data_IF_769321373336
#
_entry.id   IF_769321373336
#
_cell.length_a   1.000
_cell.length_b   1.000
_cell.length_c   1.000
_cell.angle_alpha   90.00
_cell.angle_beta   90.00
_cell.angle_gamma   90.00
#
_symmetry.space_group_name_H-M   'P 1'
#
loop_
_entity.id
_entity.type
_entity.pdbx_description
1 polymer ?
#
# COMPACT_ATOMS: atom_id res chain seq x y z
N UNK A 1 -11.83 20.73 17.50
CA UNK A 1 -12.46 20.51 16.52
C UNK A 1 -12.29 18.93 16.02
N UNK A 2 -13.13 18.66 15.58
CA UNK A 2 -13.25 16.87 15.74
C UNK A 2 -13.12 16.48 14.47
N UNK A 3 -11.82 15.89 14.10
CA UNK A 3 -11.83 15.40 12.53
C UNK A 3 -12.08 14.23 12.74
N UNK A 4 -13.45 14.25 11.77
CA UNK A 4 -13.94 12.81 11.21
C UNK A 4 -12.90 11.80 10.70
N UNK A 5 -12.97 10.65 11.31
CA UNK A 5 -12.68 9.41 11.00
C UNK A 5 -12.37 9.34 9.28
N UNK A 6 -11.84 9.55 8.20
CA UNK A 6 -12.14 9.28 6.75
C UNK A 6 -12.55 7.61 6.78
N UNK A 7 -13.86 7.29 5.92
CA UNK A 7 -14.40 6.22 6.19
C UNK A 7 -13.81 4.84 5.40
N UNK A 8 -13.96 3.68 5.31
CA UNK A 8 -12.85 2.93 4.54
C UNK A 8 -13.00 3.13 3.14
N UNK A 9 -11.58 3.14 3.03
CA UNK A 9 -11.44 3.25 1.21
C UNK A 9 -12.11 1.94 0.64
N UNK A 10 -12.58 2.17 -0.54
CA UNK A 10 -12.57 1.32 -1.54
C UNK A 10 -11.66 0.64 -2.46
N UNK A 11 -11.32 -0.48 -2.50
CA UNK A 11 -9.96 -0.45 -3.37
C UNK A 11 -10.57 -1.51 -4.40
N UNK A 12 -11.78 -1.79 -4.82
CA UNK A 12 -11.76 -2.76 -6.00
C UNK A 12 -11.79 -2.18 -7.10
N UNK A 13 -12.12 -0.77 -7.25
CA UNK A 13 -11.93 -0.21 -8.47
C UNK A 13 -10.12 -0.49 -8.98
N UNK A 14 -9.08 -0.45 -8.05
CA UNK A 14 -7.48 -0.90 -8.41
C UNK A 14 -7.23 -2.04 -9.09
N UNK A 15 -8.62 -3.39 -9.30
CA UNK A 15 -8.77 -4.53 -9.85
C UNK A 15 -8.70 -4.60 -11.01
N UNK A 16 -9.04 -3.76 -11.97
CA UNK A 16 -9.41 -3.27 -13.27
C UNK A 16 -8.10 -4.33 -14.30
N UNK A 17 -8.34 -4.82 -15.36
CA UNK A 17 -7.55 -5.27 -16.01
C UNK A 17 -6.53 -4.24 -17.42
N UNK A 18 -5.35 -4.96 -17.40
CA UNK A 18 -4.46 -3.36 -17.68
C UNK A 18 -4.65 -3.76 -19.37
N UNK A 19 -4.03 -2.18 -19.73
CA UNK A 19 -4.00 -1.74 -20.68
C UNK A 19 -2.04 -1.83 -20.93
N UNK A 20 -1.48 -2.46 -22.13
CA UNK A 20 -0.42 -2.61 -22.52
C UNK A 20 0.90 -1.38 -22.41
N UNK A 21 1.46 -0.98 -21.14
CA UNK A 21 2.71 -0.02 -21.18
C UNK A 21 3.94 -0.70 -21.32
N UNK A 22 4.86 0.20 -20.61
CA UNK A 22 6.22 -0.64 -20.41
C UNK A 22 5.76 -1.25 -18.67
N UNK A 23 6.29 -2.50 -18.54
CA UNK A 23 5.78 -3.18 -17.07
C UNK A 23 6.22 -2.37 -15.99
N UNK A 24 5.75 -1.50 -15.26
CA UNK A 24 6.60 -0.96 -13.93
C UNK A 24 6.93 -1.71 -12.91
N UNK A 25 7.85 -1.64 -12.53
CA UNK A 25 8.26 -3.09 -11.31
C UNK A 25 7.48 -3.45 -10.30
N UNK A 26 6.36 -2.45 -9.96
CA UNK A 26 4.90 -2.96 -9.32
C UNK A 26 4.11 -4.04 -9.99
N UNK A 27 4.54 -3.38 -11.70
CA UNK A 27 3.64 -4.73 -12.09
C UNK A 27 4.22 -6.11 -12.41
N UNK A 28 4.98 -6.59 -11.97
CA UNK A 28 5.92 -7.54 -11.95
C UNK A 28 6.63 -8.02 -11.24
N UNK A 29 6.67 -7.26 -9.74
CA UNK A 29 6.44 -7.74 -8.72
C UNK A 29 5.87 -8.90 -7.43
N UNK A 30 6.49 -10.17 -7.66
CA UNK A 30 5.39 -10.93 -6.52
C UNK A 30 5.18 -10.07 -5.10
N UNK A 31 4.10 -10.94 -5.11
CA UNK A 31 2.82 -10.55 -4.01
C UNK A 31 3.64 -11.39 -2.45
N UNK A 32 4.09 -10.64 -1.32
CA UNK A 32 4.48 -11.34 -0.16
C UNK A 32 3.51 -12.30 0.15
N UNK A 33 4.10 -13.65 0.77
CA UNK A 33 3.85 -14.71 1.25
C UNK A 33 4.47 -13.93 2.62
N UNK A 34 5.37 -13.99 3.15
CA UNK A 34 5.95 -14.24 4.08
C UNK A 34 6.49 -13.22 4.78
N UNK A 35 6.12 -12.52 5.58
CA UNK A 35 6.38 -10.78 6.13
C UNK A 35 7.88 -11.05 6.45
N UNK A 36 8.56 -12.22 7.32
CA UNK A 36 9.76 -12.41 7.79
C UNK A 36 10.60 -12.47 7.26
N UNK A 37 10.11 -12.49 5.72
CA UNK A 37 11.39 -13.17 4.25
C UNK A 37 12.26 -12.23 3.82
N UNK A 38 11.23 -10.67 3.66
CA UNK A 38 11.03 -9.52 3.42
C UNK A 38 12.86 -8.88 4.16
N UNK A 39 13.93 -8.82 3.29
CA UNK A 39 14.55 -7.91 3.64
C UNK A 39 14.59 -6.24 2.86
N UNK A 40 15.11 -5.88 4.28
CA UNK A 40 14.73 -4.15 4.09
C UNK A 40 16.37 -3.65 4.12
N UNK A 41 16.67 -2.71 3.26
CA UNK A 41 17.46 -1.82 3.56
C UNK A 41 18.51 -1.57 4.91
N UNK A 42 19.85 -0.89 5.46
CA UNK A 42 19.95 -0.36 6.29
C UNK A 42 19.01 0.80 7.03
N UNK A 43 18.99 1.39 5.77
CA UNK A 43 18.03 2.71 6.56
C UNK A 43 16.48 2.78 6.02
N UNK A 44 15.75 1.69 5.77
CA UNK A 44 14.39 1.22 6.05
C UNK A 44 13.98 0.44 6.81
N UNK A 45 13.45 0.82 7.83
CA UNK A 45 13.14 0.04 9.10
C UNK A 45 11.84 -0.63 8.36
N UNK A 46 12.37 -2.22 9.26
CA UNK A 46 11.46 -3.27 9.13
C UNK A 46 10.07 -3.08 9.50
N UNK A 47 9.02 -3.79 9.19
CA UNK A 47 7.22 -3.84 9.73
C UNK A 47 7.75 -4.58 10.76
N UNK A 48 6.81 -4.00 11.47
CA UNK A 48 7.00 -4.80 13.34
C UNK A 48 6.29 -5.98 13.77
N UNK A 49 6.98 -7.09 13.90
CA UNK A 49 6.69 -8.23 13.94
C UNK A 49 5.20 -8.56 15.38
N UNK A 50 5.34 -7.83 16.10
CA UNK A 50 4.13 -7.97 16.99
C UNK A 50 2.94 -7.82 16.42
N UNK A 51 2.63 -6.96 15.14
CA UNK A 51 1.34 -6.82 15.19
C UNK A 51 1.30 -8.05 14.13
N UNK A 52 1.80 -9.25 13.83
CA UNK A 52 1.68 -9.64 12.64
C UNK A 52 2.16 -11.17 13.42
N UNK A 53 1.91 -11.80 14.75
CA UNK A 53 2.33 -12.93 15.38
C UNK A 53 1.41 -13.53 14.99
N UNK A 54 -0.86 -13.20 14.95
CA UNK A 54 -1.48 -14.03 14.63
C UNK A 54 -2.17 -13.54 13.41
N UNK A 55 -1.64 -13.30 12.75
CA UNK A 55 -2.00 -12.45 11.12
C UNK A 55 -2.27 -13.49 10.52
N UNK A 56 -3.59 -13.67 10.05
CA UNK A 56 -3.47 -14.71 8.73
C UNK A 56 -2.63 -14.47 7.61
N UNK A 57 -2.58 -15.39 6.88
CA UNK A 57 -1.89 -15.43 5.50
C UNK A 57 -2.39 -14.42 4.25
N UNK A 58 -1.75 -13.34 3.54
CA UNK A 58 -1.78 -12.76 3.25
C UNK A 58 -2.67 -11.55 3.56
N UNK A 59 -2.25 -11.19 4.85
CA UNK A 59 -3.17 -10.09 5.87
C UNK A 59 -2.45 -9.35 6.46
N UNK A 60 -1.35 -8.81 6.26
CA UNK A 60 -0.22 -8.26 7.11
C UNK A 60 -0.66 -6.87 7.65
N UNK A 61 -0.14 -6.94 8.92
CA UNK A 61 -0.31 -5.49 9.53
C UNK A 61 0.39 -4.68 9.46
N UNK A 62 0.46 -3.33 9.03
CA UNK A 62 1.66 -2.31 9.38
C UNK A 62 1.43 -0.97 9.85
N UNK A 63 2.46 -0.68 10.42
CA UNK A 63 2.14 0.26 11.63
C UNK A 63 2.50 1.91 10.71
N UNK A 64 2.25 3.05 10.69
CA UNK A 64 2.22 4.16 10.26
C UNK A 64 3.63 4.24 10.04
N UNK A 65 4.43 4.74 10.98
CA UNK A 65 6.01 5.07 10.77
C UNK A 65 6.18 4.47 9.89
N UNK A 66 6.36 2.69 9.59
CA UNK A 66 6.63 1.90 8.71
C UNK A 66 6.18 2.31 6.83
N UNK A 67 4.51 2.24 6.72
CA UNK A 67 4.24 2.98 5.81
C UNK A 67 5.21 4.09 4.86
N UNK A 68 4.26 4.90 6.14
CA UNK A 68 5.22 6.34 5.21
C UNK A 68 6.40 6.56 5.28
N UNK A 69 7.67 5.56 5.41
CA UNK A 69 8.65 5.32 4.56
C UNK A 69 8.96 5.49 2.75
N UNK A 70 7.55 4.87 2.00
CA UNK A 70 7.02 4.90 0.89
C UNK A 70 6.63 6.30 0.60
N UNK A 71 6.45 6.82 1.41
CA UNK A 71 5.78 8.27 0.56
C UNK A 71 6.87 9.04 -0.07
N UNK A 72 8.20 8.97 -0.31
CA UNK A 72 9.24 9.65 -0.85
C UNK A 72 9.36 8.46 -1.54
N UNK A 73 9.18 7.43 -2.44
CA UNK A 73 9.74 6.16 -2.69
C UNK A 73 8.65 5.59 -4.06
N UNK A 74 7.48 5.72 -3.52
CA UNK A 74 5.97 5.58 -4.39
C UNK A 74 6.18 6.73 -5.12
N UNK A 75 6.12 7.92 -6.09
CA UNK A 75 5.95 8.83 -6.28
C UNK A 75 5.20 9.12 -7.50
N UNK A 76 5.44 7.87 -8.47
CA UNK A 76 4.85 7.41 -9.78
C UNK A 76 3.30 7.15 -9.83
N UNK A 77 2.51 7.79 -10.55
CA UNK A 77 1.13 7.19 -10.79
C UNK A 77 0.99 5.88 -11.14
N UNK A 78 0.35 5.35 -10.60
CA UNK A 78 -0.25 3.86 -11.02
C UNK A 78 -1.22 4.08 -11.93
N UNK A 79 -1.43 3.10 -12.70
CA UNK A 79 -1.73 3.20 -14.20
C UNK A 79 -3.15 3.21 -13.58
N UNK A 80 -3.73 2.63 -12.84
CA UNK A 80 -5.54 2.18 -12.65
C UNK A 80 -5.65 3.10 -10.94
N UNK A 81 -4.91 4.38 -11.04
CA UNK A 81 -5.31 4.96 -9.84
C UNK A 81 -6.73 5.77 -10.17
N UNK A 82 -7.71 5.26 -9.15
CA UNK A 82 -9.11 5.64 -9.38
C UNK A 82 -9.18 6.98 -8.94
N UNK A 83 -10.24 8.18 -9.85
CA UNK A 83 -10.51 9.38 -9.45
C UNK A 83 -10.57 9.83 -7.71
N UNK A 84 -9.91 11.14 -7.21
CA UNK A 84 -9.65 11.03 -5.92
C UNK A 84 -11.04 11.04 -5.31
N UNK A 85 -12.48 11.50 -6.04
CA UNK A 85 -13.61 11.18 -5.52
C UNK A 85 -14.37 10.21 -5.36
N UNK A 86 -13.93 8.85 -5.77
CA UNK A 86 -14.00 7.41 -5.53
C UNK A 86 -13.55 7.28 -4.44
N UNK A 87 -11.84 7.24 -4.19
CA UNK A 87 -11.27 7.53 -2.75
C UNK A 87 -11.94 8.32 -1.61
N UNK A 88 -13.20 8.99 -1.40
CA UNK A 88 -13.13 9.54 -0.95
C UNK A 88 -12.25 11.01 -0.50
N UNK A 89 -11.45 11.31 -1.24
CA UNK A 89 -10.67 12.66 -0.97
C UNK A 89 -11.15 13.90 -1.58
N UNK A 90 -11.88 15.01 -1.31
CA UNK A 90 -12.33 15.87 -1.71
C UNK A 90 -11.44 17.20 -1.65
N UNK A 91 -11.45 17.51 -2.53
CA UNK A 91 -10.13 18.79 -2.80
C UNK A 91 -10.52 20.06 -1.90
N UNK A 92 -9.65 20.16 -1.47
CA UNK A 92 -9.56 21.25 0.16
C UNK A 92 -9.32 22.85 -0.53
#
# INVERSE_FOLDING_TARGET
>A
DTRRRPGPINIDAARAPMTPGPMSALATARIITDINQIQYPENIKSPRIELNMNAKEGRFRYDRDFLMQFMEVCKEKPDHLPPPETLGLEPI
#
